data_IF_681723825669
#
_entry.id   IF_681723825669
#
_cell.length_a   1.000
_cell.length_b   1.000
_cell.length_c   1.000
_cell.angle_alpha   90.00
_cell.angle_beta   90.00
_cell.angle_gamma   90.00
#
_symmetry.space_group_name_H-M   'P 1'
#
loop_
_entity.id
_entity.type
_entity.pdbx_description
1 polymer ?
#
# COMPACT_ATOMS: atom_id res chain seq x y z
N UNK A 1 3.20 13.10 -6.23
CA UNK A 1 2.05 14.09 -5.69
C UNK A 1 1.74 13.52 -4.75
N UNK A 2 1.56 13.92 -3.58
CA UNK A 2 0.83 13.73 -2.49
C UNK A 2 -0.68 13.80 -1.82
N UNK A 3 -1.67 12.90 -1.54
CA UNK A 3 -3.00 13.19 -1.35
C UNK A 3 -3.00 14.46 0.10
N UNK A 4 -1.94 14.94 0.71
CA UNK A 4 -1.69 15.67 2.17
C UNK A 4 -2.45 14.92 3.19
N UNK A 5 -2.26 13.51 2.90
CA UNK A 5 -2.61 12.28 4.36
C UNK A 5 -1.31 11.40 4.46
N UNK A 6 -1.71 10.18 3.86
CA UNK A 6 -0.86 9.35 3.86
C UNK A 6 -0.32 8.94 2.56
N UNK A 7 -0.95 8.60 1.58
CA UNK A 7 -0.30 8.64 0.50
C UNK A 7 0.32 9.16 -0.13
N UNK A 8 1.05 8.85 -0.98
CA UNK A 8 2.60 9.44 -1.76
C UNK A 8 2.66 8.67 -2.95
N UNK A 9 2.85 9.23 -4.01
CA UNK A 9 3.13 8.97 -5.44
C UNK A 9 4.68 9.40 -5.94
N UNK A 10 5.80 8.36 -5.71
CA UNK A 10 7.19 9.68 -6.64
C UNK A 10 7.10 8.92 -8.16
N UNK A 11 7.54 9.62 -9.20
CA UNK A 11 7.48 9.75 -10.55
C UNK A 11 8.55 9.63 -11.18
N UNK A 12 9.67 9.11 -11.18
CA UNK A 12 10.84 9.36 -12.40
C UNK A 12 10.44 9.83 -13.24
N UNK A 13 11.64 9.91 -14.03
CA UNK A 13 11.73 9.92 -15.78
C UNK A 13 12.82 8.48 -15.92
N UNK A 14 12.62 7.75 -16.93
CA UNK A 14 13.53 6.70 -17.40
C UNK A 14 14.58 6.89 -17.65
N UNK A 15 15.43 7.95 -17.38
CA UNK A 15 16.31 8.41 -17.09
C UNK A 15 17.49 8.15 -15.99
N UNK A 16 16.22 7.88 -15.30
CA UNK A 16 17.02 7.10 -13.50
C UNK A 16 17.02 5.83 -13.64
N UNK A 17 16.69 5.06 -14.47
CA UNK A 17 16.65 3.73 -14.39
C UNK A 17 17.55 2.86 -13.95
N UNK A 18 17.52 2.33 -13.22
CA UNK A 18 18.85 2.03 -12.44
C UNK A 18 20.14 2.74 -11.53
N UNK A 19 19.54 3.64 -11.85
CA UNK A 19 20.32 4.90 -10.81
C UNK A 19 19.95 5.43 -9.28
N UNK A 20 18.84 4.77 -8.64
CA UNK A 20 18.68 5.51 -7.85
C UNK A 20 18.75 3.54 -6.68
N UNK A 21 18.07 3.94 -5.18
CA UNK A 21 18.20 3.13 -4.17
C UNK A 21 17.10 3.74 -3.19
N UNK A 22 16.81 2.56 -2.22
CA UNK A 22 16.14 3.17 -0.86
C UNK A 22 14.66 2.36 -0.95
N UNK A 23 13.53 2.79 -0.10
CA UNK A 23 12.81 1.90 0.51
C UNK A 23 11.89 1.37 -0.96
N UNK A 24 11.95 2.62 -2.12
CA UNK A 24 11.25 2.01 -3.41
C UNK A 24 11.94 1.55 -4.73
N UNK A 25 12.88 0.32 -4.34
CA UNK A 25 13.86 -0.50 -4.93
C UNK A 25 14.83 0.16 -6.12
N UNK A 26 15.38 -0.30 -7.07
CA UNK A 26 16.92 0.76 -8.01
C UNK A 26 16.06 0.97 -9.15
N UNK A 27 14.90 0.41 -9.41
CA UNK A 27 14.31 0.89 -10.93
C UNK A 27 14.96 0.99 -12.04
N UNK A 28 15.26 -0.92 -11.91
CA UNK A 28 15.77 -1.60 -13.27
C UNK A 28 15.15 -1.96 -13.80
N UNK A 29 13.75 -2.44 -13.57
CA UNK A 29 12.43 -3.58 -14.15
C UNK A 29 12.30 -4.81 -13.43
N UNK A 30 12.99 -5.37 -12.84
CA UNK A 30 13.26 -6.32 -12.23
C UNK A 30 12.70 -6.69 -10.73
N UNK A 31 11.70 -7.07 -10.74
CA UNK A 31 11.30 -7.12 -8.80
C UNK A 31 12.29 -7.84 -7.96
N UNK A 32 13.03 -8.78 -8.60
CA UNK A 32 13.55 -9.71 -7.79
C UNK A 32 14.81 -9.23 -6.40
N UNK A 33 15.15 -8.05 -7.11
CA UNK A 33 16.48 -6.84 -6.08
C UNK A 33 15.86 -5.85 -5.99
N UNK A 34 14.79 -5.52 -5.95
CA UNK A 34 14.44 -4.02 -5.33
C UNK A 34 14.57 -4.27 -3.92
N UNK A 35 14.34 -5.44 -2.93
CA UNK A 35 15.05 -5.22 -1.71
C UNK A 35 16.62 -5.95 -1.28
N UNK A 36 17.20 -4.23 -1.78
CA UNK A 36 18.80 -4.34 -1.69
C UNK A 36 19.05 -3.22 -0.66
N UNK A 37 19.81 -3.71 0.67
CA UNK A 37 19.94 -3.14 1.68
C UNK A 37 21.16 -1.61 1.39
N UNK A 38 20.57 -0.91 1.82
CA UNK A 38 21.78 0.44 1.84
C UNK A 38 23.75 -0.23 2.33
N UNK A 39 23.33 -1.58 2.48
CA UNK A 39 25.23 -1.99 2.32
C UNK A 39 25.33 -3.05 1.07
N UNK A 40 24.56 -2.82 -0.10
CA UNK A 40 24.33 -3.26 -1.59
C UNK A 40 24.46 -4.90 -1.43
N UNK A 41 23.59 -5.57 -0.47
CA UNK A 41 23.22 -6.92 0.01
C UNK A 41 21.40 -7.12 -0.60
N UNK A 42 20.98 -8.11 -1.25
CA UNK A 42 19.80 -8.29 -1.51
C UNK A 42 19.86 -9.31 -0.62
N UNK A 43 18.33 -8.87 -0.23
CA UNK A 43 17.46 -9.79 1.29
C UNK A 43 15.98 -10.32 0.62
N UNK A 44 15.84 -11.18 1.40
CA UNK A 44 14.31 -11.81 1.24
C UNK A 44 13.39 -11.61 2.01
N UNK A 45 14.26 -10.89 3.22
CA UNK A 45 13.21 -10.31 4.37
C UNK A 45 12.82 -8.79 4.21
N UNK A 46 11.50 -8.10 4.12
CA UNK A 46 11.24 -6.88 4.18
C UNK A 46 11.84 -6.08 5.52
N UNK A 47 11.55 -6.65 6.33
CA UNK A 47 12.11 -6.15 7.75
C UNK A 47 13.70 -5.57 7.49
N UNK A 48 14.72 -6.80 7.32
CA UNK A 48 15.58 -6.92 7.01
C UNK A 48 16.26 -5.28 6.24
N UNK A 49 15.74 -5.75 4.69
CA UNK A 49 15.50 -4.18 3.50
C UNK A 49 14.73 -3.14 4.61
N UNK A 50 13.36 -3.04 4.98
CA UNK A 50 13.41 -1.45 5.57
C UNK A 50 14.94 -1.00 6.94
N UNK A 51 14.94 -1.87 7.52
CA UNK A 51 15.57 -1.69 8.94
C UNK A 51 17.13 -1.06 8.14
N UNK A 52 17.71 -1.49 7.45
CA UNK A 52 18.64 -0.69 6.95
C UNK A 52 18.94 0.34 6.16
N UNK A 53 17.58 1.00 5.88
CA UNK A 53 17.42 2.37 5.32
C UNK A 53 16.70 3.28 6.31
N UNK A 54 16.80 2.92 7.33
CA UNK A 54 16.97 3.76 8.86
C UNK A 54 17.69 5.23 8.71
N UNK A 55 17.40 6.48 8.50
CA UNK A 55 18.18 7.66 8.26
C UNK A 55 19.32 7.42 10.06
N UNK A 56 18.28 7.72 10.56
CA UNK A 56 19.24 7.62 12.42
C UNK A 56 19.22 6.16 12.51
N UNK A 57 20.93 5.97 13.18
CA UNK A 57 21.37 4.45 13.69
C UNK A 57 20.26 4.48 14.99
N UNK A 58 19.88 5.62 15.83
CA UNK A 58 19.24 5.70 17.04
C UNK A 58 17.73 4.68 17.00
N UNK A 59 17.25 5.12 15.62
CA UNK A 59 15.71 4.66 15.72
C UNK A 59 15.78 3.33 15.99
N UNK A 60 14.64 2.76 16.62
CA UNK A 60 14.37 1.46 16.95
C UNK A 60 14.26 1.26 15.53
N UNK A 61 14.42 -0.58 15.54
CA UNK A 61 14.41 -1.58 14.74
C UNK A 61 13.00 -2.25 14.37
N UNK A 62 12.36 -1.63 13.41
CA UNK A 62 11.33 -2.53 13.19
C UNK A 62 11.14 -3.97 13.40
N UNK A 63 9.86 -4.19 14.25
CA UNK A 63 9.46 -5.90 14.27
C UNK A 63 8.76 -6.29 13.26
N UNK A 64 8.41 -7.38 13.60
CA UNK A 64 7.38 -7.82 12.67
C UNK A 64 6.26 -7.72 13.57
N UNK A 65 5.28 -7.21 12.56
CA UNK A 65 3.53 -6.92 13.39
C UNK A 65 2.55 -7.86 13.29
N UNK A 66 2.17 -8.28 14.23
CA UNK A 66 0.94 -8.73 14.31
C UNK A 66 0.30 -8.21 13.78
N UNK A 67 -0.68 -8.82 12.76
CA UNK A 67 -2.37 -7.99 12.05
C UNK A 67 -2.85 -7.38 13.04
N UNK A 68 -3.36 -6.20 12.97
CA UNK A 68 -4.37 -5.64 13.87
C UNK A 68 -5.28 -5.87 13.60
N UNK A 69 -5.79 -7.18 13.20
CA UNK A 69 -7.20 -7.63 12.88
C UNK A 69 -7.26 -8.76 13.74
N UNK A 70 -6.05 -9.27 13.98
CA UNK A 70 -5.96 -10.25 15.59
C UNK A 70 -5.53 -9.65 16.56
N UNK A 71 -5.31 -8.11 16.58
CA UNK A 71 -5.22 -7.60 18.02
C UNK A 71 -6.48 -6.76 18.32
N UNK A 72 -7.46 -6.63 17.12
CA UNK A 72 -8.86 -5.42 17.10
C UNK A 72 -10.01 -7.04 16.30
N UNK A 73 -10.03 -8.05 16.86
CA UNK A 73 -10.99 -8.80 16.21
C UNK A 73 -12.22 -8.41 15.87
N UNK A 74 -12.98 -7.52 17.05
CA UNK A 74 -13.89 -6.73 16.58
C UNK A 74 -14.66 -6.11 15.23
N UNK A 75 -13.21 -5.90 14.46
CA UNK A 75 -13.67 -4.88 13.79
C UNK A 75 -13.11 -5.54 12.15
N UNK A 76 -12.72 -7.06 12.33
CA UNK A 76 -12.30 -7.38 11.20
C UNK A 76 -13.04 -7.78 10.53
N UNK A 77 -14.46 -8.21 10.62
CA UNK A 77 -16.12 -8.27 10.17
C UNK A 77 -16.36 -7.27 9.42
N UNK A 78 -15.85 -5.95 9.94
CA UNK A 78 -16.30 -4.74 9.24
C UNK A 78 -15.35 -4.10 7.91
N UNK A 79 -13.94 -4.16 8.68
CA UNK A 79 -13.37 -3.90 7.53
C UNK A 79 -13.24 -4.69 6.34
N UNK A 80 -13.65 -6.14 6.18
CA UNK A 80 -13.42 -7.15 5.30
C UNK A 80 -14.77 -6.72 4.13
N UNK A 81 -15.75 -6.24 4.85
CA UNK A 81 -16.98 -6.46 4.43
C UNK A 81 -16.80 -4.90 3.34
N UNK A 82 -16.41 -4.21 4.25
CA UNK A 82 -15.93 -2.97 3.61
C UNK A 82 -15.03 -2.86 2.33
N UNK A 83 -14.00 -2.99 2.74
CA UNK A 83 -13.04 -3.62 1.57
C UNK A 83 -13.51 -4.47 0.35
N UNK A 84 -14.23 -5.46 0.68
CA UNK A 84 -15.11 -6.01 -0.76
C UNK A 84 -14.86 -5.60 -1.92
N UNK A 85 -15.43 -4.20 -1.36
CA UNK A 85 -15.68 -3.02 -2.57
C UNK A 85 -14.30 -2.97 -3.91
N UNK A 86 -13.53 -3.37 -3.26
CA UNK A 86 -12.24 -3.37 -4.05
C UNK A 86 -12.16 -4.76 -4.91
N UNK A 87 -13.05 -5.45 -5.03
CA UNK A 87 -12.86 -6.71 -5.79
C UNK A 87 -14.17 -7.12 -6.06
N UNK A 88 -15.32 -6.17 -5.88
CA UNK A 88 -16.40 -6.30 -6.46
C UNK A 88 -16.88 -5.75 -7.89
N UNK A 89 -17.96 -6.06 -8.73
CA UNK A 89 -18.20 -5.38 -9.82
C UNK A 89 -17.90 -4.05 -10.03
N UNK A 90 -17.47 -3.39 -8.64
CA UNK A 90 -17.76 -1.89 -9.15
C UNK A 90 -16.23 -1.82 -10.05
N UNK A 91 -15.38 -2.20 -9.39
CA UNK A 91 -14.20 -2.48 -9.76
C UNK A 91 -13.43 -3.52 -11.10
N UNK A 92 -14.70 -4.28 -11.67
CA UNK A 92 -14.21 -5.15 -12.34
C UNK A 92 -13.70 -5.18 -13.91
N UNK A 93 -14.12 -3.72 -14.83
CA UNK A 93 -13.09 -3.27 -15.65
C UNK A 93 -11.49 -2.31 -15.08
N UNK A 94 -11.01 -2.71 -13.81
CA UNK A 94 -9.98 -2.70 -13.63
C UNK A 94 -9.14 -3.93 -12.97
N UNK A 95 -9.48 -4.84 -12.46
CA UNK A 95 -8.99 -6.15 -12.47
C UNK A 95 -8.23 -7.17 -13.48
N UNK A 96 -8.54 -6.60 -14.37
CA UNK A 96 -7.73 -7.08 -15.49
C UNK A 96 -6.37 -6.18 -15.86
N UNK A 97 -6.12 -4.80 -15.25
CA UNK A 97 -4.96 -4.24 -15.32
C UNK A 97 -4.35 -3.94 -14.11
N UNK A 98 -5.01 -4.33 -12.77
CA UNK A 98 -4.18 -4.27 -11.71
C UNK A 98 -4.87 -5.12 -10.60
N UNK A 99 -4.16 -5.34 -10.04
CA UNK A 99 -4.90 -6.98 -9.14
C UNK A 99 -5.31 -6.55 -8.28
N UNK A 100 -6.11 -6.73 -7.87
CA UNK A 100 -7.06 -5.98 -6.34
C UNK A 100 -6.38 -6.25 -5.45
N UNK A 101 -5.78 -8.23 -4.89
CA UNK A 101 -5.28 -8.50 -4.07
C UNK A 101 -4.47 -7.81 -3.25
N UNK A 102 -3.31 -7.03 -3.35
CA UNK A 102 -2.97 -6.23 -2.38
C UNK A 102 -3.39 -5.36 -1.81
N UNK A 103 -4.46 -4.77 -2.53
CA UNK A 103 -5.33 -3.43 -2.32
C UNK A 103 -6.32 -3.62 -1.03
N UNK A 104 -6.87 -5.10 -1.36
CA UNK A 104 -7.80 -5.58 -0.60
C UNK A 104 -6.97 -5.88 0.86
N UNK A 105 -5.83 -6.46 0.86
CA UNK A 105 -5.48 -7.11 2.46
C UNK A 105 -4.81 -5.75 2.86
N UNK A 106 -4.50 -5.10 2.03
CA UNK A 106 -3.99 -3.49 2.77
C UNK A 106 -4.87 -2.93 3.52
N UNK A 107 -6.54 -2.66 2.32
CA UNK A 107 -7.43 -2.12 2.96
C UNK A 107 -7.57 -2.73 4.72
N UNK A 108 -7.98 -4.20 4.83
CA UNK A 108 -8.85 -4.79 5.69
C UNK A 108 -7.41 -4.52 6.90
N UNK A 109 -5.88 -4.46 6.63
CA UNK A 109 -5.09 -4.12 7.63
C UNK A 109 -5.30 -3.00 8.34
N UNK A 110 -5.27 -1.83 7.90
CA UNK A 110 -5.52 -0.50 7.79
C UNK A 110 -7.04 0.01 8.63
N UNK A 111 -7.66 -0.48 8.04
CA UNK A 111 -9.32 -0.49 8.45
C UNK A 111 -9.47 -1.51 9.73
N UNK A 112 -8.89 -2.35 10.15
CA UNK A 112 -8.74 -3.14 11.18
C UNK A 112 -7.61 -2.10 12.71
N UNK A 113 -6.23 -1.52 12.45
CA UNK A 113 -5.52 -0.46 12.86
C UNK A 113 -6.30 1.05 13.53
N UNK A 114 -7.31 1.24 12.40
CA UNK A 114 -7.20 2.71 12.57
C UNK A 114 -8.50 2.65 13.82
N UNK A 115 -8.61 2.47 14.82
CA UNK A 115 -9.53 1.74 16.21
C UNK A 115 -9.59 3.53 17.14
N UNK A 116 -9.04 3.78 16.85
CA UNK A 116 -8.95 5.45 17.44
C UNK A 116 -9.58 7.19 17.24
N UNK A 117 -10.78 6.31 16.02
CA UNK A 117 -11.88 7.23 15.65
C UNK A 117 -10.94 7.34 13.65
N UNK A 118 -11.67 7.82 13.02
CA UNK A 118 -11.50 8.08 11.54
C UNK A 118 -11.92 6.96 10.82
N UNK A 119 -12.24 5.73 11.41
CA UNK A 119 -12.26 4.57 10.69
C UNK A 119 -12.75 4.32 9.32
N UNK A 120 -13.40 5.49 9.09
CA UNK A 120 -14.39 5.81 7.37
C UNK A 120 -12.76 6.44 6.57
N UNK A 121 -11.93 7.43 7.18
CA UNK A 121 -10.80 8.09 6.81
C UNK A 121 -9.57 6.88 6.49
N UNK A 122 -9.64 5.45 6.87
CA UNK A 122 -9.24 4.72 6.51
C UNK A 122 -9.33 4.02 4.95
N UNK A 123 -10.41 3.43 5.34
CA UNK A 123 -11.15 2.84 4.41
C UNK A 123 -11.04 3.49 3.16
N UNK A 124 -11.50 5.21 2.98
CA UNK A 124 -11.41 5.73 2.25
C UNK A 124 -10.67 5.70 1.59
N UNK A 125 -8.79 6.08 2.17
CA UNK A 125 -7.75 6.45 1.49
C UNK A 125 -7.14 5.11 0.84
N UNK A 126 -7.81 4.06 1.77
CA UNK A 126 -7.16 2.41 1.20
C UNK A 126 -7.90 2.24 -0.66
N UNK A 127 -8.93 2.53 -0.58
CA UNK A 127 -9.97 1.90 -1.93
C UNK A 127 -9.66 3.62 -3.00
N UNK A 128 -9.11 4.70 -2.31
CA UNK A 128 -8.81 5.87 -3.56
C UNK A 128 -7.74 5.38 -3.70
N UNK A 129 -6.11 4.81 -2.81
CA UNK A 129 -5.02 4.38 -3.74
C UNK A 129 -5.52 3.63 -4.75
N UNK A 130 -5.94 2.57 -4.49
CA UNK A 130 -6.48 1.24 -5.99
C UNK A 130 -6.95 1.91 -6.56
N UNK A 131 -8.06 2.84 -6.88
CA UNK A 131 -8.74 3.88 -7.23
C UNK A 131 -7.96 4.71 -8.50
N UNK A 132 -6.71 4.81 -7.78
CA UNK A 132 -5.44 5.95 -8.25
C UNK A 132 -4.59 5.32 -9.35
N UNK A 133 -4.46 3.67 -9.09
CA UNK A 133 -3.74 2.87 -9.70
C UNK A 133 -3.96 2.32 -10.76
N UNK A 134 -5.61 1.67 -10.95
CA UNK A 134 -6.44 2.09 -12.00
C UNK A 134 -6.52 3.33 -13.38
N UNK A 135 -6.62 4.50 -12.45
CA UNK A 135 -6.30 5.72 -13.23
C UNK A 135 -5.48 5.84 -14.05
N UNK A 136 -4.15 5.61 -13.25
CA UNK A 136 -2.41 5.08 -13.86
C UNK A 136 -2.63 4.44 -14.95
N UNK A 137 -3.45 2.98 -14.72
CA UNK A 137 -3.25 1.78 -15.81
C UNK A 137 -4.40 2.78 -17.03
N UNK A 138 -4.84 3.71 -16.77
CA UNK A 138 -5.81 4.11 -17.97
C UNK A 138 -7.83 3.53 -17.66
N UNK A 139 -7.85 3.18 -16.47
CA UNK A 139 -9.20 3.09 -16.29
C UNK A 139 -9.50 3.77 -15.30
N UNK A 140 -10.53 4.66 -15.70
CA UNK A 140 -11.00 5.39 -14.65
C UNK A 140 -12.60 5.13 -13.92
N UNK A 141 -12.56 4.60 -12.77
CA UNK A 141 -13.47 3.51 -12.03
C UNK A 141 -14.36 4.97 -10.84
N UNK A 142 -15.59 5.12 -11.10
CA UNK A 142 -16.75 5.65 -11.00
C UNK A 142 -17.65 4.97 -8.95
N UNK A 143 -16.63 4.70 -8.35
CA UNK A 143 -16.78 4.19 -7.03
C UNK A 143 -16.87 4.97 -5.33
N UNK A 144 -17.48 6.26 -5.46
CA UNK A 144 -17.57 6.90 -4.11
C UNK A 144 -19.26 7.36 -5.11
N UNK A 145 -19.96 7.31 -3.72
CA UNK A 145 -21.90 6.79 -3.66
C UNK A 145 -21.93 8.09 -2.01
N UNK A 146 -23.09 8.55 -2.11
CA UNK A 146 -23.74 9.20 -0.67
C UNK A 146 -23.54 8.30 0.52
N UNK A 147 -23.50 7.57 0.14
CA UNK A 147 -23.01 6.21 1.51
C UNK A 147 -22.03 5.73 1.29
N UNK A 148 -20.86 5.67 0.64
CA UNK A 148 -19.61 5.22 0.69
C UNK A 148 -18.23 6.82 0.18
N UNK A 149 -17.86 7.17 0.95
CA UNK A 149 -16.52 8.31 0.35
C UNK A 149 -16.81 9.01 -0.65
#
# INVERSE_FOLDING_TARGET
MWDKKTTLFIKLSPKYKGHVCGLCGNYDGSANNDLTTRSNAVVVNPLVFGNSWKDESSCPSAQNITSPCTTNPYRQSWAQKQCSIIQSDVFSACHSSVDPVPYYDACVFDSCACDSGGDCECFCTAVAAYAESCNQAGVCVRWRTPNIC
#
